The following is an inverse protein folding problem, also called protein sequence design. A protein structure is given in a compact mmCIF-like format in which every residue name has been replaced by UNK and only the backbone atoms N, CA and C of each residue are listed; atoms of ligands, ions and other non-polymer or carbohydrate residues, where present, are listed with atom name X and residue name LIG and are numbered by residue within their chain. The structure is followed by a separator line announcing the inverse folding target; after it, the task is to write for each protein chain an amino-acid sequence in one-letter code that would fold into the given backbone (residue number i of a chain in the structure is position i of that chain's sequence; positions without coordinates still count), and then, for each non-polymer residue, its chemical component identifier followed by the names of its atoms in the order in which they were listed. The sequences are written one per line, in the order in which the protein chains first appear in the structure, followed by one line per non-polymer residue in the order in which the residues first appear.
data_IF_587992007731
#
_entry.id   IF_587992007731
#
_cell.length_a   1.000
_cell.length_b   1.000
_cell.length_c   1.000
_cell.angle_alpha   90.00
_cell.angle_beta   90.00
_cell.angle_gamma   90.00
#
_symmetry.space_group_name_H-M   'P 1'
#
loop_
_entity.id
_entity.type
_entity.pdbx_description
1 polymer ?
#
# COMPACT_ATOMS: atom_id res chain seq x y z
N UNK A 1 -10.32 -53.45 -94.45
CA UNK A 1 -10.14 -55.53 -94.13
C UNK A 1 -10.48 -55.47 -92.86
N UNK A 2 -11.89 -56.24 -92.80
CA UNK A 2 -12.69 -56.50 -91.66
C UNK A 2 -12.18 -57.79 -90.49
N UNK A 3 -11.61 -57.18 -89.63
CA UNK A 3 -11.41 -58.48 -88.61
C UNK A 3 -12.53 -58.76 -87.65
N UNK A 4 -13.33 -59.68 -87.35
CA UNK A 4 -14.36 -60.05 -86.55
C UNK A 4 -14.69 -60.55 -85.19
N UNK A 5 -15.72 -60.08 -84.69
CA UNK A 5 -16.13 -60.38 -83.39
C UNK A 5 -16.51 -62.23 -83.50
N UNK A 6 -15.52 -62.82 -82.15
CA UNK A 6 -16.06 -63.88 -81.73
C UNK A 6 -15.73 -63.99 -80.30
N UNK A 7 -16.79 -63.76 -79.18
CA UNK A 7 -17.22 -64.42 -78.42
C UNK A 7 -15.96 -65.39 -77.52
N UNK A 8 -16.72 -65.05 -76.36
CA UNK A 8 -16.87 -66.28 -75.38
C UNK A 8 -17.29 -65.95 -74.15
N UNK A 9 -18.85 -66.32 -73.73
CA UNK A 9 -19.75 -65.91 -72.30
C UNK A 9 -18.68 -67.11 -71.50
N UNK A 10 -18.01 -66.42 -70.39
CA UNK A 10 -17.87 -67.37 -69.41
C UNK A 10 -18.38 -66.46 -68.16
N UNK A 11 -19.37 -67.33 -67.69
CA UNK A 11 -19.62 -66.82 -66.39
C UNK A 11 -19.03 -67.33 -65.22
N UNK A 12 -18.54 -67.14 -64.50
CA UNK A 12 -18.51 -67.57 -62.86
C UNK A 12 -18.29 -66.44 -62.16
N UNK A 13 -18.59 -66.74 -60.86
CA UNK A 13 -19.18 -65.46 -60.00
C UNK A 13 -17.46 -66.71 -59.28
N UNK A 14 -16.76 -65.55 -58.27
CA UNK A 14 -16.11 -65.79 -57.42
C UNK A 14 -16.34 -64.61 -56.40
N UNK A 15 -16.82 -65.15 -55.05
CA UNK A 15 -17.18 -64.19 -53.68
C UNK A 15 -16.15 -62.91 -53.57
N UNK A 16 -16.16 -62.22 -53.58
CA UNK A 16 -15.45 -61.17 -53.05
C UNK A 16 -15.23 -60.80 -51.76
N UNK A 17 -14.35 -61.35 -50.71
CA UNK A 17 -14.43 -61.38 -49.73
C UNK A 17 -13.44 -60.08 -49.22
N UNK A 18 -14.23 -59.35 -47.79
CA UNK A 18 -13.33 -59.09 -46.79
C UNK A 18 -12.94 -57.81 -47.61
N UNK A 19 -13.19 -56.38 -47.19
CA UNK A 19 -12.47 -55.00 -46.85
C UNK A 19 -12.36 -54.45 -45.69
N UNK A 20 -11.48 -54.13 -44.82
CA UNK A 20 -11.87 -53.74 -43.35
C UNK A 20 -11.55 -52.35 -43.79
N UNK A 21 -12.41 -51.30 -44.42
CA UNK A 21 -12.36 -49.68 -43.76
C UNK A 21 -12.09 -49.08 -42.76
N UNK A 22 -10.51 -49.14 -42.90
CA UNK A 22 -10.06 -48.11 -41.95
C UNK A 22 -10.76 -46.98 -41.67
N UNK A 23 -11.36 -46.45 -40.40
CA UNK A 23 -11.94 -45.14 -40.26
C UNK A 23 -10.94 -44.14 -40.04
N UNK A 24 -10.16 -43.69 -40.90
CA UNK A 24 -9.23 -42.94 -40.35
C UNK A 24 -9.78 -41.53 -39.76
N UNK A 25 -9.56 -41.38 -39.30
CA UNK A 25 -9.05 -39.47 -38.63
C UNK A 25 -10.50 -38.57 -39.26
N UNK A 26 -10.94 -38.47 -38.16
CA UNK A 26 -12.12 -37.25 -38.39
C UNK A 26 -11.26 -36.31 -37.76
N UNK A 27 -11.10 -35.34 -38.55
CA UNK A 27 -10.44 -33.54 -38.02
C UNK A 27 -11.09 -33.65 -37.07
N UNK A 28 -10.84 -33.40 -35.87
CA UNK A 28 -11.36 -32.68 -34.79
C UNK A 28 -11.24 -31.00 -35.02
N UNK A 29 -12.55 -30.45 -36.05
CA UNK A 29 -12.79 -29.19 -35.68
C UNK A 29 -12.78 -28.32 -34.54
N UNK A 30 -11.71 -27.39 -34.23
CA UNK A 30 -11.42 -26.77 -32.74
C UNK A 30 -13.25 -25.85 -33.28
N UNK A 31 -14.38 -26.52 -32.45
CA UNK A 31 -15.33 -25.50 -32.06
C UNK A 31 -15.03 -24.26 -31.44
N UNK A 32 -14.44 -23.23 -32.23
CA UNK A 32 -14.27 -21.67 -31.64
C UNK A 32 -15.59 -21.28 -31.23
N UNK A 33 -16.37 -21.26 -30.15
CA UNK A 33 -17.33 -21.27 -29.78
C UNK A 33 -17.85 -19.78 -29.94
N UNK A 34 -16.65 -19.03 -29.66
CA UNK A 34 -16.62 -17.20 -29.84
C UNK A 34 -15.86 -16.46 -31.25
N UNK A 35 -16.60 -15.62 -31.78
CA UNK A 35 -15.44 -15.31 -32.81
C UNK A 35 -14.19 -14.14 -32.36
N UNK A 36 -13.62 -14.09 -33.04
CA UNK A 36 -12.21 -13.32 -32.90
C UNK A 36 -12.16 -11.92 -32.12
N UNK A 37 -13.29 -11.11 -32.56
CA UNK A 37 -13.92 -9.72 -31.83
C UNK A 37 -14.13 -9.91 -30.37
N UNK A 38 -15.19 -11.18 -30.01
CA UNK A 38 -15.37 -11.62 -28.77
C UNK A 38 -14.57 -12.25 -27.62
N UNK A 39 -13.42 -12.98 -28.34
CA UNK A 39 -12.54 -13.30 -27.57
C UNK A 39 -11.95 -11.93 -27.06
N UNK A 40 -11.58 -11.29 -28.02
CA UNK A 40 -10.60 -9.40 -27.73
C UNK A 40 -11.42 -9.22 -26.56
N UNK A 41 -13.29 -8.46 -26.91
CA UNK A 41 -13.64 -7.96 -26.05
C UNK A 41 -13.88 -8.50 -24.40
N UNK A 42 -13.49 -9.76 -24.82
CA UNK A 42 -13.70 -10.38 -23.06
C UNK A 42 -12.59 -10.62 -22.40
N UNK A 43 -11.35 -10.24 -23.06
CA UNK A 43 -9.91 -10.59 -22.85
C UNK A 43 -9.78 -8.98 -22.12
N UNK A 44 -10.41 -8.15 -22.93
CA UNK A 44 -9.89 -6.54 -22.64
C UNK A 44 -10.93 -6.56 -21.08
N UNK A 45 -12.32 -6.46 -21.70
CA UNK A 45 -12.91 -6.75 -20.27
C UNK A 45 -12.78 -7.16 -18.36
N UNK A 46 -11.81 -8.26 -19.06
CA UNK A 46 -11.46 -9.02 -17.97
C UNK A 46 -9.98 -8.35 -17.30
N UNK A 47 -9.44 -7.85 -18.26
CA UNK A 47 -8.00 -6.82 -17.80
C UNK A 47 -8.55 -5.86 -17.23
N UNK A 48 -9.31 -4.51 -17.77
CA UNK A 48 -9.68 -3.98 -17.08
C UNK A 48 -10.21 -4.15 -15.89
N UNK A 49 -11.44 -4.83 -15.45
CA UNK A 49 -12.03 -5.37 -14.18
C UNK A 49 -10.49 -5.55 -13.33
N UNK A 50 -9.58 -6.48 -13.84
CA UNK A 50 -8.42 -6.60 -12.62
C UNK A 50 -7.76 -4.98 -12.48
N UNK A 51 -7.44 -4.45 -13.55
CA UNK A 51 -6.66 -3.34 -13.51
C UNK A 51 -7.49 -2.21 -12.37
N UNK A 52 -8.85 -2.01 -12.12
CA UNK A 52 -10.04 -1.30 -11.40
C UNK A 52 -9.58 -2.02 -10.31
N UNK A 53 -10.04 -3.15 -10.48
CA UNK A 53 -9.44 -3.96 -8.74
C UNK A 53 -8.22 -3.91 -7.99
N UNK A 54 -7.27 -4.09 -8.50
CA UNK A 54 -5.86 -3.01 -8.14
C UNK A 54 -5.59 -2.06 -7.63
N UNK A 55 -6.14 -1.16 -8.95
CA UNK A 55 -6.17 0.30 -8.02
C UNK A 55 -7.04 0.64 -7.14
N UNK A 56 -8.25 0.06 -6.92
CA UNK A 56 -9.20 0.70 -6.06
C UNK A 56 -8.36 -0.63 -4.57
N UNK A 57 -7.53 -1.39 -4.88
CA UNK A 57 -6.86 -2.14 -3.29
C UNK A 57 -5.74 -1.39 -3.38
N UNK A 58 -5.10 -0.89 -4.22
CA UNK A 58 -3.63 -0.08 -3.95
C UNK A 58 -3.99 1.54 -3.40
N UNK A 59 -5.47 2.24 -3.84
CA UNK A 59 -5.33 3.16 -2.76
C UNK A 59 -6.27 3.08 -1.15
N UNK A 60 -6.97 1.75 -1.05
CA UNK A 60 -7.43 1.45 0.16
C UNK A 60 -6.05 0.99 1.28
N UNK A 61 -5.10 1.01 0.73
CA UNK A 61 -3.56 0.95 1.84
C UNK A 61 -2.94 1.76 1.73
N UNK A 62 -3.66 3.29 1.10
CA UNK A 62 -2.43 4.71 1.36
C UNK A 62 -3.25 5.38 2.39
N UNK A 63 -4.44 5.26 3.54
CA UNK A 63 -4.91 6.42 4.14
C UNK A 63 -4.44 6.01 5.52
N UNK A 64 -3.83 6.71 5.98
CA UNK A 64 -3.10 6.65 7.14
C UNK A 64 -4.04 7.59 8.26
N UNK A 65 -4.82 7.33 9.19
CA UNK A 65 -5.50 8.15 9.76
C UNK A 65 -4.96 8.61 10.72
N UNK A 66 -4.37 10.24 11.34
CA UNK A 66 -3.91 10.58 12.02
C UNK A 66 -4.55 11.11 13.40
N UNK A 67 -4.21 10.63 14.80
CA UNK A 67 -5.01 10.21 16.10
C UNK A 67 -4.18 10.94 16.67
N UNK A 68 -4.84 11.63 18.12
CA UNK A 68 -3.77 11.97 19.03
C UNK A 68 -3.54 10.72 19.95
N UNK A 69 -2.43 10.76 20.80
CA UNK A 69 -2.56 10.37 21.61
C UNK A 69 -3.26 9.67 23.02
N UNK A 70 -4.17 10.34 23.61
CA UNK A 70 -5.08 10.49 24.18
C UNK A 70 -6.30 9.25 23.19
N UNK A 71 -6.56 9.62 22.14
CA UNK A 71 -6.89 9.23 21.08
C UNK A 71 -6.83 7.65 20.95
N UNK A 72 -5.66 7.52 20.18
CA UNK A 72 -4.53 6.13 20.61
C UNK A 72 -5.17 5.29 21.32
N UNK A 73 -4.96 5.79 22.49
CA UNK A 73 -4.95 5.57 24.49
C UNK A 73 -6.26 4.89 24.39
N UNK A 74 -7.31 5.70 24.20
CA UNK A 74 -8.68 5.14 24.18
C UNK A 74 -9.73 4.29 23.02
N UNK A 75 -8.95 4.52 22.33
CA UNK A 75 -9.85 3.61 21.07
C UNK A 75 -9.27 1.87 21.16
N UNK A 76 -10.34 0.94 20.89
CA UNK A 76 -10.39 0.04 21.23
C UNK A 76 -9.28 -0.69 19.89
N UNK A 77 -8.51 -1.63 20.53
CA UNK A 77 -7.68 -2.46 19.82
C UNK A 77 -8.05 -1.90 18.06
N UNK A 78 -6.98 -1.87 17.20
CA UNK A 78 -7.10 -1.51 15.84
C UNK A 78 -6.95 -2.88 15.13
N UNK A 79 -9.01 -3.25 15.05
CA UNK A 79 -9.00 -3.98 13.95
C UNK A 79 -8.07 -4.30 12.61
N UNK A 80 -6.87 -5.30 13.11
CA UNK A 80 -5.98 -5.91 12.59
C UNK A 80 -5.26 -5.28 10.71
N UNK A 81 -6.06 -4.19 10.63
CA UNK A 81 -5.92 -4.13 8.71
C UNK A 81 -5.78 -2.44 8.91
N UNK A 82 -5.88 -1.77 9.79
CA UNK A 82 -5.79 -0.28 9.72
C UNK A 82 -4.58 0.63 10.37
N UNK A 83 -3.66 1.12 9.51
CA UNK A 83 -2.43 1.93 10.36
C UNK A 83 -3.17 3.06 10.68
N UNK A 84 -2.62 3.37 11.59
CA UNK A 84 -2.86 4.73 12.45
C UNK A 84 -1.53 5.64 12.57
N UNK A 85 -1.74 6.75 12.35
CA UNK A 85 -1.02 7.75 12.94
C UNK A 85 -1.08 8.19 14.06
N UNK A 86 0.11 8.25 15.12
CA UNK A 86 0.07 9.02 16.63
C UNK A 86 1.35 10.04 16.54
N UNK A 87 1.08 11.21 17.14
CA UNK A 87 1.54 12.46 17.18
C UNK A 87 1.71 12.56 18.81
N UNK A 88 3.28 13.08 19.09
CA UNK A 88 3.89 13.18 20.74
C UNK A 88 5.05 13.55 20.68
N UNK A 89 5.11 14.20 21.74
CA UNK A 89 7.09 14.59 22.01
C UNK A 89 7.16 13.02 23.22
N UNK A 90 8.52 12.79 23.16
CA UNK A 90 9.20 12.02 23.93
C UNK A 90 8.82 12.12 25.41
N UNK A 91 8.72 11.17 26.23
CA UNK A 91 9.00 11.32 26.97
C UNK A 91 10.50 11.21 28.08
N UNK A 92 10.62 12.20 28.82
CA UNK A 92 12.03 11.95 29.16
C UNK A 92 12.66 10.95 29.65
N UNK A 93 13.74 10.45 29.54
CA UNK A 93 14.35 9.39 29.81
C UNK A 93 13.73 7.60 29.92
N UNK A 94 12.29 8.05 29.04
CA UNK A 94 11.64 6.30 28.27
C UNK A 94 12.37 5.57 27.34
N UNK A 95 13.32 6.07 26.44
CA UNK A 95 14.21 5.44 25.66
C UNK A 95 14.54 4.71 26.21
N UNK A 96 14.49 3.06 25.89
CA UNK A 96 15.24 1.78 25.61
C UNK A 96 15.30 1.12 24.81
N UNK A 97 16.99 0.60 24.24
CA UNK A 97 16.86 0.27 22.54
C UNK A 97 17.35 -1.36 23.34
N UNK A 98 17.22 -2.24 22.73
CA UNK A 98 17.12 -3.62 22.81
C UNK A 98 18.62 -4.28 22.53
N UNK A 99 18.71 -5.14 22.98
CA UNK A 99 20.09 -5.86 23.01
C UNK A 99 20.65 -6.47 21.72
N UNK A 100 19.33 -6.59 20.56
CA UNK A 100 19.37 -7.00 19.32
C UNK A 100 19.85 -5.37 18.47
N UNK A 101 19.95 -4.51 18.99
CA UNK A 101 20.34 -3.37 18.24
C UNK A 101 19.66 -2.62 17.46
N UNK A 102 18.07 -3.06 17.45
CA UNK A 102 17.55 -2.33 16.51
C UNK A 102 15.97 -2.37 16.65
N UNK A 103 15.55 -3.25 17.78
CA UNK A 103 14.60 -2.37 18.62
C UNK A 103 14.56 -1.23 19.34
N UNK A 104 13.65 -0.32 19.63
CA UNK A 104 13.84 0.66 20.39
C UNK A 104 12.33 0.68 21.28
N UNK A 105 11.83 1.16 22.39
CA UNK A 105 11.23 1.30 23.12
C UNK A 105 10.81 2.34 23.73
N UNK A 106 9.89 3.44 23.84
CA UNK A 106 10.14 4.68 24.11
C UNK A 106 8.42 5.28 24.34
N UNK A 107 8.34 6.12 25.66
CA UNK A 107 6.74 6.85 25.30
C UNK A 107 6.48 8.36 25.09
N UNK A 108 5.75 8.36 24.48
CA UNK A 108 4.58 9.46 24.02
C UNK A 108 3.58 10.25 24.69
N UNK A 109 3.82 11.38 24.55
CA UNK A 109 2.92 11.88 25.34
C UNK A 109 2.01 12.71 24.40
N UNK A 110 0.87 13.74 24.44
CA UNK A 110 0.80 14.88 24.14
C UNK A 110 0.97 16.18 24.72
N UNK A 111 1.54 17.10 23.89
CA UNK A 111 1.43 18.38 24.06
C UNK A 111 1.01 18.76 25.33
N UNK A 112 -0.35 19.00 25.33
CA UNK A 112 -1.03 19.25 26.57
C UNK A 112 -1.87 18.16 27.21
N UNK A 113 -1.29 16.48 27.05
CA UNK A 113 -1.96 15.55 27.65
C UNK A 113 -1.17 15.16 29.07
N UNK A 114 -1.74 14.63 29.82
CA UNK A 114 -1.24 13.45 30.91
C UNK A 114 -1.12 12.09 30.47
N UNK A 115 -1.44 11.93 29.57
CA UNK A 115 -1.57 9.83 28.96
C UNK A 115 -0.13 9.57 28.25
N UNK A 116 0.51 8.66 28.80
CA UNK A 116 2.03 8.51 27.98
C UNK A 116 1.14 7.00 26.98
N UNK A 117 1.10 6.60 25.87
CA UNK A 117 1.27 5.85 24.69
C UNK A 117 2.98 5.13 24.88
N UNK A 118 3.08 3.62 25.18
CA UNK A 118 4.27 2.80 25.10
C UNK A 118 4.24 2.36 23.88
N UNK A 119 5.28 2.78 22.97
CA UNK A 119 5.66 2.60 21.77
C UNK A 119 6.97 1.55 21.18
N UNK A 120 6.32 0.77 20.30
CA UNK A 120 8.28 -0.44 20.07
C UNK A 120 8.18 0.13 18.54
N UNK A 121 9.53 0.24 18.15
CA UNK A 121 9.61 0.57 17.15
C UNK A 121 10.99 -0.29 16.67
N UNK A 122 10.76 -1.28 15.51
CA UNK A 122 12.13 -1.89 15.24
C UNK A 122 12.66 -1.04 13.65
N UNK A 123 14.23 -0.37 13.60
CA UNK A 123 14.49 0.41 12.88
C UNK A 123 16.04 0.77 13.69
N UNK A 124 16.45 1.91 12.70
CA UNK A 124 17.81 2.37 13.19
C UNK A 124 17.57 3.45 13.25
N UNK A 125 17.59 3.86 14.51
CA UNK A 125 16.96 5.15 15.27
C UNK A 125 17.76 5.44 16.45
N UNK A 126 18.64 6.45 16.67
CA UNK A 126 19.49 7.26 17.60
C UNK A 126 18.73 8.23 18.94
N UNK A 127 19.03 8.14 19.93
CA UNK A 127 18.18 9.01 21.06
C UNK A 127 18.93 10.69 20.58
N UNK A 128 19.60 10.89 19.64
CA UNK A 128 19.96 12.20 19.44
C UNK A 128 18.80 13.07 18.67
N UNK A 129 18.03 12.15 18.16
CA UNK A 129 16.87 12.83 17.06
C UNK A 129 15.53 13.13 18.33
N UNK A 130 15.71 12.66 18.99
CA UNK A 130 14.93 13.15 20.19
C UNK A 130 15.31 13.86 21.33
N UNK A 131 14.55 15.37 20.79
CA UNK A 131 15.01 16.72 21.73
C UNK A 131 13.83 17.03 22.42
N UNK A 132 13.38 18.57 23.46
CA UNK A 132 12.28 18.73 23.62
C UNK A 132 11.96 19.30 22.39
N UNK A 133 12.37 19.87 21.50
CA UNK A 133 11.72 20.73 20.31
C UNK A 133 11.35 19.90 19.01
N UNK A 134 11.25 18.53 19.31
CA UNK A 134 11.14 17.35 18.06
C UNK A 134 9.70 17.15 18.30
N UNK A 135 9.20 16.98 17.79
CA UNK A 135 7.37 15.90 17.63
C UNK A 135 8.13 14.81 16.81
N UNK A 136 7.70 13.86 17.54
CA UNK A 136 7.56 12.72 17.42
C UNK A 136 6.24 12.09 16.26
N UNK A 137 6.61 11.62 15.16
CA UNK A 137 5.08 10.64 14.11
C UNK A 137 5.30 9.68 14.47
N UNK A 138 4.49 8.50 14.41
CA UNK A 138 5.00 6.95 14.43
C UNK A 138 3.77 6.65 14.09
N UNK A 139 3.56 5.51 12.73
CA UNK A 139 2.57 4.86 12.40
C UNK A 139 2.77 2.93 12.37
N UNK A 140 1.48 2.88 12.41
CA UNK A 140 1.33 1.68 13.02
C UNK A 140 -0.20 0.85 13.94
N UNK A 141 0.18 0.13 14.54
CA UNK A 141 -0.75 -0.76 15.41
C UNK A 141 -1.07 -0.87 16.19
N UNK A 142 -2.29 -0.83 17.06
CA UNK A 142 -2.19 -0.70 18.47
C UNK A 142 -2.34 -1.98 18.66
N UNK A 143 -1.71 -2.46 19.64
CA UNK A 143 -1.97 -4.25 20.25
C UNK A 143 -3.08 -4.14 21.22
N UNK A 144 -3.25 -5.42 21.76
CA UNK A 144 -3.96 -5.66 22.63
C UNK A 144 -3.99 -5.64 23.91
N UNK A 145 -2.91 -5.99 24.07
CA UNK A 145 -1.84 -5.54 25.46
C UNK A 145 -1.89 -3.82 25.43
N UNK A 146 -2.26 -2.93 25.09
CA UNK A 146 -2.03 -1.49 24.84
C UNK A 146 -0.93 -0.50 24.54
N UNK A 147 -0.48 -1.87 24.13
CA UNK A 147 1.34 -1.23 23.36
C UNK A 147 1.04 -0.77 21.93
N UNK A 148 2.07 0.52 21.29
CA UNK A 148 2.23 0.13 20.16
C UNK A 148 3.62 -0.04 19.18
N UNK A 149 2.85 -0.50 18.52
CA UNK A 149 3.82 -1.40 17.44
C UNK A 149 3.86 -0.20 16.47
N UNK A 150 4.85 0.59 15.90
CA UNK A 150 4.84 1.04 14.90
C UNK A 150 6.21 0.45 13.98
N UNK A 151 5.62 0.93 12.67
CA UNK A 151 6.22 0.59 11.70
C UNK A 151 6.93 1.25 10.95
N UNK A 152 6.57 2.97 10.65
CA UNK A 152 7.41 4.12 10.81
C UNK A 152 7.28 4.76 11.47
N UNK A 153 8.70 5.52 11.93
CA UNK A 153 8.88 6.51 12.75
C UNK A 153 9.55 7.78 12.15
N UNK A 154 8.40 9.06 11.97
CA UNK A 154 9.30 10.15 11.72
C UNK A 154 9.48 11.19 12.98
N UNK A 155 10.81 12.13 12.97
CA UNK A 155 10.89 12.84 13.92
C UNK A 155 11.05 14.32 13.05
N UNK A 156 9.98 15.21 13.22
CA UNK A 156 9.91 16.36 12.97
C UNK A 156 10.97 17.29 14.18
N UNK A 157 11.84 18.25 13.88
CA UNK A 157 12.58 19.54 14.34
C UNK A 157 12.05 20.70 13.70
N UNK A 158 11.23 21.34 14.68
CA UNK A 158 10.86 23.02 13.63
C UNK A 158 11.91 23.98 13.33
N UNK A 159 13.17 23.87 13.76
CA UNK A 159 14.31 24.58 13.49
C UNK A 159 14.16 25.13 12.41
N UNK A 160 13.80 24.23 10.72
CA UNK A 160 14.29 25.16 9.94
C UNK A 160 12.57 26.12 9.34
N UNK A 161 11.75 25.95 9.74
CA UNK A 161 10.49 26.37 8.86
C UNK A 161 10.02 28.12 10.34
N UNK A 162 10.42 27.98 11.21
CA UNK A 162 10.18 28.81 12.46
C UNK A 162 10.03 30.49 11.82
N UNK A 163 9.19 30.63 11.51
CA UNK A 163 8.65 32.14 10.75
C UNK A 163 9.48 32.66 12.42
N UNK A 164 9.98 34.36 12.13
CA UNK A 164 10.61 35.29 13.07
C UNK A 164 9.66 35.46 14.23
N UNK A 165 8.25 35.26 13.97
CA UNK A 165 7.28 35.50 14.55
C UNK A 165 7.11 34.36 15.80
N UNK A 166 6.94 32.93 15.05
CA UNK A 166 7.37 31.64 15.85
C UNK A 166 8.34 31.81 16.65
N UNK A 167 9.61 32.07 16.10
CA UNK A 167 10.94 32.39 17.21
C UNK A 167 10.70 33.11 18.32
N UNK A 168 10.06 34.03 18.15
CA UNK A 168 9.61 35.21 19.24
C UNK A 168 8.88 34.59 19.99
N UNK A 169 7.88 34.03 20.22
CA UNK A 169 7.18 33.19 20.73
C UNK A 169 7.79 32.10 21.78
N UNK A 170 8.40 31.38 21.28
CA UNK A 170 9.42 30.23 21.99
C UNK A 170 10.17 31.04 22.40
N UNK A 171 10.95 31.81 22.21
CA UNK A 171 12.15 33.06 22.85
C UNK A 171 11.40 33.69 24.18
N UNK A 172 9.76 34.53 23.66
CA UNK A 172 8.96 34.61 24.80
C UNK A 172 8.70 33.49 25.71
N UNK A 173 8.36 32.74 25.56
CA UNK A 173 7.95 30.93 26.81
C UNK A 173 9.32 30.95 27.41
N UNK A 174 10.60 30.70 27.03
CA UNK A 174 11.63 30.11 27.68
C UNK A 174 12.18 31.60 28.75
N UNK A 175 12.21 33.09 27.89
CA UNK A 175 12.99 34.16 28.57
C UNK A 175 11.78 35.09 29.19
N UNK A 176 10.25 34.58 29.21
CA UNK A 176 9.76 35.20 29.63
C UNK A 176 9.58 36.88 29.51
N UNK A 177 9.68 37.59 28.90
CA UNK A 177 10.18 38.61 27.67
C UNK A 177 9.64 38.98 26.19
N UNK A 178 8.72 38.79 26.19
CA UNK A 178 8.68 38.76 24.67
C UNK A 178 8.45 40.14 23.98
N UNK A 179 9.38 40.46 23.03
CA UNK A 179 10.26 41.31 22.03
C UNK A 179 9.49 41.07 20.84
N UNK A 180 8.77 41.80 20.55
CA UNK A 180 7.26 41.58 19.37
C UNK A 180 8.33 41.86 18.32
N UNK A 181 7.94 40.84 17.22
CA UNK A 181 8.50 40.72 15.99
C UNK A 181 7.97 42.03 15.37
N UNK A 182 9.19 42.62 14.44
CA UNK A 182 9.03 43.63 13.57
C UNK A 182 8.32 43.08 12.82
N UNK A 183 6.68 43.43 12.23
CA UNK A 183 5.89 43.54 10.94
C UNK A 183 7.11 43.93 10.21
N UNK A 184 7.62 43.39 9.26
CA UNK A 184 7.46 43.85 7.99
C UNK A 184 6.12 44.47 6.70
N UNK A 185 5.95 45.47 7.23
CA UNK A 185 5.38 46.39 6.49
C UNK A 185 5.12 46.70 5.07
N UNK A 186 5.50 45.55 4.32
CA UNK A 186 5.93 45.58 2.72
C UNK A 186 5.45 44.60 1.42
N UNK A 187 4.43 44.00 2.29
CA UNK A 187 4.62 42.66 0.76
C UNK A 187 3.46 43.19 -0.02
N UNK A 188 2.64 44.19 0.08
CA UNK A 188 1.52 44.35 -0.54
C UNK A 188 1.43 46.06 -1.27
N UNK A 189 2.65 46.81 -1.41
CA UNK A 189 2.80 47.77 -1.81
C UNK A 189 3.11 48.03 -3.32
N UNK A 190 3.68 46.84 -4.11
CA UNK A 190 4.63 45.99 -4.91
C UNK A 190 3.28 46.12 -6.65
N UNK A 191 2.28 46.29 -6.30
CA UNK A 191 1.13 45.86 -7.43
C UNK A 191 0.39 47.29 -7.56
N UNK A 192 0.98 48.34 -7.92
CA UNK A 192 0.24 49.28 -8.16
C UNK A 192 1.27 50.43 -9.51
#
# INVERSE_FOLDING_TARGET
MTNQRNNSRNNDNPKETNNPENPLTSPARPTTLMGPRAKMTFAFTLASLALAYFAFTAFQGATVNYLSVAQASSESPTASDRQVGVTGKLVKDSYVRDADGLTARFSIKDEHGSEKLAVTYTGEIGQVFFNDHSEIIVQGKKLIDGSFEADNLTVRCPSKYLTEAEKAELEAQDNGDPSAPPYQPDYFDQEA
#
